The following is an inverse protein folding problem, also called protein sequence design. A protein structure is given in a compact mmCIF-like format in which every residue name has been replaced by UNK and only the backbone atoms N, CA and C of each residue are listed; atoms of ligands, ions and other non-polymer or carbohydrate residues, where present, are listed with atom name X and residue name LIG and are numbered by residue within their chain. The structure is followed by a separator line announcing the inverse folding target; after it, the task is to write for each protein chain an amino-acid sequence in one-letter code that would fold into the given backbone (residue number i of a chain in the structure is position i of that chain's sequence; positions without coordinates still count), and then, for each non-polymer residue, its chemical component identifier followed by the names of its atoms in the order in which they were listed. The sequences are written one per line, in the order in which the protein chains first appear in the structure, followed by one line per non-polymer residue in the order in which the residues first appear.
data_IF_571779645995
#
_entry.id   IF_571779645995
#
_cell.length_a   1.000
_cell.length_b   1.000
_cell.length_c   1.000
_cell.angle_alpha   90.00
_cell.angle_beta   90.00
_cell.angle_gamma   90.00
#
_symmetry.space_group_name_H-M   'P 1'
#
loop_
_entity.id
_entity.type
_entity.pdbx_description
1 polymer ?
#
# COMPACT_ATOMS: atom_id res chain seq x y z
N UNK A 1 18.38 26.56 -22.69
CA UNK A 1 19.19 26.31 -21.45
C UNK A 1 19.21 26.51 -19.96
N UNK A 2 19.19 25.52 -19.49
CA UNK A 2 18.97 25.00 -18.06
C UNK A 2 17.71 24.70 -17.74
N UNK A 3 17.79 22.81 -17.84
CA UNK A 3 16.63 22.07 -17.46
C UNK A 3 17.27 21.85 -15.73
N UNK A 4 15.69 22.38 -15.56
CA UNK A 4 15.75 22.32 -13.77
C UNK A 4 16.11 20.92 -13.16
N UNK A 5 17.48 20.90 -12.20
CA UNK A 5 17.92 20.09 -11.26
C UNK A 5 16.87 19.32 -10.92
N UNK A 6 16.56 18.03 -11.06
CA UNK A 6 15.89 17.24 -10.04
C UNK A 6 16.63 16.80 -8.82
N UNK A 7 16.90 18.15 -8.19
CA UNK A 7 17.20 17.26 -6.87
C UNK A 7 16.18 16.38 -5.99
N UNK A 8 16.35 15.48 -5.75
CA UNK A 8 15.16 14.90 -5.21
C UNK A 8 15.23 14.87 -4.27
N UNK A 9 14.07 14.67 -3.55
CA UNK A 9 13.34 15.15 -1.94
C UNK A 9 14.22 14.85 -1.21
N UNK A 10 14.42 15.67 0.08
CA UNK A 10 15.14 15.26 0.83
C UNK A 10 14.86 14.12 1.96
N UNK A 11 15.67 13.49 2.37
CA UNK A 11 15.78 11.99 3.29
C UNK A 11 14.32 11.89 4.23
N UNK A 12 14.54 13.28 5.19
CA UNK A 12 13.00 13.62 5.93
C UNK A 12 12.09 14.04 5.45
N UNK A 13 11.92 14.37 4.30
CA UNK A 13 10.61 14.30 3.49
C UNK A 13 10.10 13.07 3.00
N UNK A 14 10.82 12.34 2.49
CA UNK A 14 10.65 11.37 2.05
C UNK A 14 10.50 10.80 3.21
N UNK A 15 11.26 10.24 4.37
CA UNK A 15 11.05 9.25 5.36
C UNK A 15 9.45 9.85 6.32
N UNK A 16 9.12 11.18 6.29
CA UNK A 16 7.84 11.74 6.24
C UNK A 16 6.40 11.48 5.65
N UNK A 17 6.92 11.12 4.30
CA UNK A 17 6.11 10.63 3.48
C UNK A 17 5.66 9.22 3.76
N UNK A 18 6.78 8.36 4.33
CA UNK A 18 6.47 6.79 4.20
C UNK A 18 5.72 6.58 5.59
N UNK A 19 5.83 7.90 6.91
CA UNK A 19 5.15 7.53 7.72
C UNK A 19 3.89 7.95 7.58
N UNK A 20 3.49 8.76 6.67
CA UNK A 20 1.82 9.33 6.45
C UNK A 20 1.11 8.28 6.78
N UNK A 21 0.07 7.90 7.35
CA UNK A 21 -1.04 7.25 7.23
C UNK A 21 -1.94 7.15 5.97
N UNK A 22 -2.33 5.70 6.06
CA UNK A 22 -3.33 5.58 4.13
C UNK A 22 -4.32 5.78 4.23
N UNK A 23 -5.27 5.59 5.70
CA UNK A 23 -6.49 5.42 6.02
C UNK A 23 -7.18 3.86 5.68
N UNK A 24 -6.03 3.15 5.21
CA UNK A 24 -6.30 1.67 5.45
C UNK A 24 -6.26 0.97 6.38
N UNK A 25 -6.62 0.18 6.96
CA UNK A 25 -6.81 -0.85 8.14
C UNK A 25 -6.14 -2.57 7.72
N UNK A 26 -5.18 -2.89 8.02
CA UNK A 26 -4.61 -4.04 7.64
C UNK A 26 -5.67 -5.03 7.99
N UNK A 27 -5.85 -6.13 7.29
CA UNK A 27 -6.75 -7.02 7.42
C UNK A 27 -6.37 -8.37 8.01
N UNK A 28 -5.08 -8.26 8.62
CA UNK A 28 -4.47 -9.36 9.48
C UNK A 28 -4.37 -8.80 10.88
N UNK A 29 -3.63 -7.59 11.15
CA UNK A 29 -3.58 -7.11 12.88
C UNK A 29 -4.74 -6.19 13.05
N UNK A 30 -5.76 -5.55 11.98
CA UNK A 30 -6.28 -4.06 12.30
C UNK A 30 -5.87 -3.07 12.43
N UNK A 31 -4.57 -3.39 12.66
CA UNK A 31 -3.83 -1.80 12.78
C UNK A 31 -3.77 -0.44 11.51
N UNK A 32 -3.71 0.66 11.53
CA UNK A 32 -3.31 1.30 10.21
C UNK A 32 -2.30 1.27 9.77
N UNK A 33 -2.21 1.31 8.32
CA UNK A 33 -0.97 0.92 7.62
C UNK A 33 -0.75 2.34 7.25
N UNK A 34 0.53 2.78 7.20
CA UNK A 34 1.46 3.69 6.80
C UNK A 34 1.68 3.72 5.35
N UNK A 35 1.65 4.63 5.03
CA UNK A 35 2.11 4.66 3.25
C UNK A 35 3.35 3.72 2.58
N UNK A 36 4.76 3.92 3.72
CA UNK A 36 5.57 2.91 3.32
C UNK A 36 5.51 1.63 3.16
N UNK A 37 4.06 0.97 3.93
CA UNK A 37 3.92 -0.47 4.64
C UNK A 37 2.28 -0.98 3.76
N UNK A 38 1.84 0.08 3.15
CA UNK A 38 1.13 -0.09 2.45
C UNK A 38 1.00 -1.26 1.64
N UNK A 39 0.42 -2.95 1.00
CA UNK A 39 0.28 -3.81 0.62
C UNK A 39 -0.71 -3.93 0.18
N UNK A 40 -1.38 -3.57 -1.19
CA UNK A 40 -2.63 -3.94 -1.44
C UNK A 40 -3.35 -5.47 -2.53
N UNK A 41 -3.47 -6.66 -2.21
CA UNK A 41 -3.40 -7.84 -2.28
C UNK A 41 -4.54 -7.50 -3.24
N UNK A 42 -4.47 -8.36 -4.32
CA UNK A 42 -6.07 -8.85 -5.66
C UNK A 42 -6.35 -9.92 -5.27
N UNK A 43 -7.37 -10.17 -4.30
CA UNK A 43 -8.15 -12.03 -4.24
C UNK A 43 -8.88 -11.81 -5.25
N UNK A 44 -8.77 -12.99 -6.49
CA UNK A 44 -9.92 -13.23 -7.34
C UNK A 44 -10.33 -14.16 -6.53
N UNK A 45 -11.62 -14.26 -6.44
CA UNK A 45 -13.20 -15.81 -6.34
C UNK A 45 -13.45 -16.10 -6.87
N UNK A 46 -13.54 -17.21 -7.68
CA UNK A 46 -14.76 -18.09 -8.72
C UNK A 46 -15.71 -17.76 -7.81
N UNK A 47 -16.77 -17.41 -8.21
CA UNK A 47 -18.13 -17.52 -8.02
C UNK A 47 -19.01 -19.46 -8.57
N UNK A 48 -19.56 -19.65 -8.02
CA UNK A 48 -19.90 -21.13 -8.19
C UNK A 48 -21.08 -20.73 -9.55
N UNK A 49 -21.92 -19.40 -9.87
CA UNK A 49 -22.28 -18.40 -11.03
C UNK A 49 -21.25 -18.69 -12.00
N UNK A 50 -19.98 -18.87 -11.95
CA UNK A 50 -18.93 -18.86 -12.71
C UNK A 50 -18.45 -17.18 -13.40
N UNK A 51 -18.91 -16.23 -12.44
CA UNK A 51 -18.63 -14.88 -12.15
C UNK A 51 -17.27 -15.00 -11.30
N UNK A 52 -16.28 -13.92 -11.80
CA UNK A 52 -15.03 -13.65 -11.13
C UNK A 52 -15.20 -12.19 -10.18
N UNK A 53 -15.01 -12.82 -8.59
CA UNK A 53 -15.24 -11.54 -7.93
C UNK A 53 -13.70 -11.13 -8.07
N UNK A 54 -13.68 -9.42 -7.95
CA UNK A 54 -12.08 -8.95 -7.56
C UNK A 54 -12.38 -8.06 -6.07
N UNK A 55 -11.47 -8.25 -4.95
CA UNK A 55 -11.18 -8.01 -4.12
C UNK A 55 -9.94 -7.13 -3.95
N UNK A 56 -9.50 -5.99 -3.49
CA UNK A 56 -8.51 -5.79 -2.97
C UNK A 56 -8.57 -5.71 -1.65
N UNK A 57 -7.77 -5.76 -1.10
CA UNK A 57 -7.36 -6.17 0.63
C UNK A 57 -6.26 -5.39 0.56
N UNK A 58 -6.34 -4.74 1.88
CA UNK A 58 -5.17 -4.20 2.61
C UNK A 58 -4.47 -4.48 3.55
N UNK A 59 -3.38 -5.10 3.01
CA UNK A 59 -2.04 -5.83 4.35
C UNK A 59 -1.06 -4.94 4.76
N UNK A 60 -0.01 -4.85 5.63
CA UNK A 60 1.14 -4.54 6.11
C UNK A 60 2.26 -5.32 4.51
N UNK A 61 3.22 -4.66 4.32
CA UNK A 61 4.00 -5.53 3.52
C UNK A 61 4.69 -6.61 4.90
N UNK A 62 4.70 -6.44 6.03
CA UNK A 62 5.40 -7.66 6.72
C UNK A 62 3.92 -8.37 7.26
N UNK A 63 2.81 -8.15 7.26
CA UNK A 63 1.57 -9.22 7.66
C UNK A 63 1.39 -9.83 6.30
N UNK A 64 1.66 -9.69 5.27
CA UNK A 64 1.25 -10.70 4.33
C UNK A 64 1.80 -11.80 3.94
N UNK A 65 3.46 -11.47 4.36
CA UNK A 65 4.63 -12.81 3.99
C UNK A 65 4.87 -13.54 5.23
N UNK A 66 4.38 -13.45 6.41
CA UNK A 66 4.53 -14.11 7.68
C UNK A 66 2.45 -14.70 7.76
#
# INVERSE_FOLDING_TARGET
MAQATKMGADTATLEARRRRSTGHACSKCGDEIAQGDLLMVRVMAMEPSGRSRNRKVPYHRKCYGL
#
